data_IF_690950970480
#
_entry.id   IF_690950970480
#
_cell.length_a   1.000
_cell.length_b   1.000
_cell.length_c   1.000
_cell.angle_alpha   90.00
_cell.angle_beta   90.00
_cell.angle_gamma   90.00
#
_symmetry.space_group_name_H-M   'P 1'
#
loop_
_entity.id
_entity.type
_entity.pdbx_description
1 polymer ?
#
# COMPACT_ATOMS: atom_id res chain seq x y z
N UNK A 1 -24.76 4.34 -0.77
CA UNK A 1 -23.48 5.83 -0.22
C UNK A 1 -23.23 5.30 1.36
N UNK A 2 -22.13 5.67 1.63
CA UNK A 2 -21.71 4.89 3.14
C UNK A 2 -21.09 6.74 3.40
N UNK A 3 -20.87 7.28 4.40
CA UNK A 3 -20.30 8.34 4.56
C UNK A 3 -19.16 7.86 5.76
N UNK A 4 -17.83 8.27 5.63
CA UNK A 4 -16.55 8.22 6.56
C UNK A 4 -15.83 9.15 6.60
N UNK A 5 -15.58 9.47 7.63
CA UNK A 5 -14.91 10.35 7.96
C UNK A 5 -15.59 12.02 7.49
N UNK A 6 -16.63 12.11 6.94
CA UNK A 6 -17.36 13.24 6.28
C UNK A 6 -16.85 13.40 5.16
N UNK A 7 -16.78 12.62 4.77
CA UNK A 7 -16.37 11.81 2.74
C UNK A 7 -17.36 11.07 2.82
N UNK A 8 -18.43 11.41 1.56
CA UNK A 8 -19.60 10.55 0.75
C UNK A 8 -18.79 9.44 0.03
N UNK A 9 -18.95 7.76 -0.12
CA UNK A 9 -18.47 6.95 -1.07
C UNK A 9 -19.55 6.26 -1.66
N UNK A 10 -20.02 5.92 -3.19
CA UNK A 10 -20.72 5.93 -3.32
C UNK A 10 -20.13 4.19 -3.89
N UNK A 11 -20.49 3.46 -3.35
CA UNK A 11 -20.52 1.52 -3.42
C UNK A 11 -21.34 1.08 -4.73
N UNK A 12 -21.22 0.05 -5.67
CA UNK A 12 -21.71 -0.42 -6.40
C UNK A 12 -21.56 -1.70 -6.13
N UNK A 13 -22.80 -2.72 -5.89
CA UNK A 13 -22.53 -4.19 -5.51
C UNK A 13 -22.41 -4.70 -6.98
N UNK A 14 -22.81 -4.41 -7.69
CA UNK A 14 -23.15 -5.04 -9.21
C UNK A 14 -21.89 -4.97 -9.49
N UNK A 15 -21.21 -4.19 -10.23
CA UNK A 15 -20.19 -3.47 -10.72
C UNK A 15 -18.98 -3.78 -9.66
N UNK A 16 -18.75 -4.51 -8.25
CA UNK A 16 -17.96 -4.71 -7.17
C UNK A 16 -17.46 -3.36 -6.88
N UNK A 17 -17.53 -2.39 -7.55
CA UNK A 17 -17.19 -0.80 -7.44
C UNK A 17 -17.11 -0.25 -6.29
N UNK A 18 -16.27 0.72 -6.06
CA UNK A 18 -16.05 1.67 -4.96
C UNK A 18 -15.69 3.08 -5.32
N UNK A 19 -16.02 3.83 -5.25
CA UNK A 19 -15.46 5.61 -5.34
C UNK A 19 -14.20 5.65 -4.40
N UNK A 20 -13.66 4.87 -3.53
CA UNK A 20 -12.16 4.81 -2.77
C UNK A 20 -11.59 3.72 -3.96
N UNK A 21 -11.75 3.24 -4.84
CA UNK A 21 -11.06 2.50 -5.53
C UNK A 21 -10.83 1.15 -5.40
N UNK A 22 -10.85 1.11 -4.14
CA UNK A 22 -10.38 -0.20 -3.59
C UNK A 22 -11.08 -1.59 -3.92
N UNK A 23 -12.25 -1.17 -3.81
CA UNK A 23 -12.92 -2.65 -4.49
C UNK A 23 -12.55 -2.98 -5.59
N UNK A 24 -12.57 -2.37 -6.81
CA UNK A 24 -12.21 -2.62 -7.85
C UNK A 24 -10.77 -3.30 -7.99
N UNK A 25 -9.68 -2.56 -7.68
CA UNK A 25 -8.40 -2.41 -7.36
C UNK A 25 -7.95 -4.00 -6.54
N UNK A 26 -8.50 -4.43 -5.60
CA UNK A 26 -7.73 -5.15 -4.50
C UNK A 26 -9.13 -6.61 -4.86
N UNK A 27 -9.86 -6.24 -5.87
CA UNK A 27 -11.49 -7.62 -6.20
C UNK A 27 -11.88 -8.07 -4.47
N UNK A 28 -11.82 -7.12 -3.80
CA UNK A 28 -12.17 -7.26 -2.22
C UNK A 28 -13.16 -6.36 -2.14
N UNK A 29 -14.32 -6.84 -1.22
CA UNK A 29 -15.17 -5.40 -0.61
C UNK A 29 -14.22 -4.53 0.05
N UNK A 30 -13.62 -3.56 0.11
CA UNK A 30 -13.24 -2.34 1.02
C UNK A 30 -14.48 -2.02 2.36
N UNK A 31 -13.87 -1.02 3.52
CA UNK A 31 -14.41 -1.11 4.24
C UNK A 31 -15.66 -0.45 3.88
N UNK A 32 -16.11 0.42 2.87
CA UNK A 32 -17.57 0.95 2.71
C UNK A 32 -18.79 -0.38 2.15
N UNK A 33 -17.60 -1.21 1.13
CA UNK A 33 -18.69 -2.24 0.39
C UNK A 33 -19.21 -3.00 1.46
N UNK A 34 -18.36 -3.45 2.67
CA UNK A 34 -18.42 -3.99 4.01
C UNK A 34 -19.92 -3.69 4.49
N UNK A 35 -19.74 -2.26 4.85
CA UNK A 35 -20.47 -1.44 5.74
C UNK A 35 -21.93 -1.92 5.45
N UNK A 36 -21.59 -1.10 3.72
CA UNK A 36 -23.09 -1.73 2.90
C UNK A 36 -24.00 -3.29 2.85
N UNK A 37 -22.90 -4.03 2.65
CA UNK A 37 -23.60 -5.65 2.64
C UNK A 37 -23.83 -5.87 4.09
N UNK A 38 -23.47 -5.41 5.28
CA UNK A 38 -23.77 -5.42 5.97
C UNK A 38 -25.56 -4.81 6.77
N UNK A 39 -25.10 -3.64 6.32
CA UNK A 39 -26.70 -3.22 6.05
C UNK A 39 -27.55 -3.57 5.48
N UNK A 40 -27.53 -4.46 4.37
CA UNK A 40 -28.29 -4.97 3.85
C UNK A 40 -28.63 -6.62 3.51
N UNK A 41 -27.73 -7.01 4.64
CA UNK A 41 -27.76 -8.76 5.24
C UNK A 41 -27.15 -8.96 4.10
N UNK A 42 -26.46 -8.97 3.16
CA UNK A 42 -25.66 -9.67 2.41
C UNK A 42 -24.13 -10.62 3.03
N UNK A 43 -24.47 -11.53 2.25
CA UNK A 43 -22.98 -12.23 2.80
C UNK A 43 -21.63 -11.58 1.89
N UNK A 44 -20.68 -11.16 2.09
CA UNK A 44 -19.46 -10.95 1.65
C UNK A 44 -18.79 -11.93 0.31
N UNK A 45 -18.85 -12.95 1.15
CA UNK A 45 -18.72 -14.23 0.21
C UNK A 45 -19.07 -14.14 -1.40
N UNK A 46 -19.73 -13.52 -1.25
CA UNK A 46 -20.70 -13.69 -3.15
C UNK A 46 -19.83 -12.32 -3.40
N UNK A 47 -19.73 -11.33 -2.66
CA UNK A 47 -18.88 -9.95 -3.61
C UNK A 47 -16.97 -10.46 -4.09
N UNK A 48 -16.56 -11.32 -2.81
CA UNK A 48 -15.17 -12.00 -3.88
C UNK A 48 -15.02 -11.86 -5.04
N UNK A 49 -13.87 -11.62 -5.85
CA UNK A 49 -13.34 -12.52 -6.58
C UNK A 49 -13.22 -13.77 -6.66
N UNK A 50 -13.53 -14.50 -7.64
CA UNK A 50 -12.69 -15.83 -7.70
C UNK A 50 -12.01 -16.09 -7.22
N UNK A 51 -10.57 -15.53 -7.92
CA UNK A 51 -9.37 -15.48 -7.27
C UNK A 51 -9.21 -15.55 -5.96
N UNK A 52 -9.93 -14.94 -4.98
CA UNK A 52 -9.69 -15.65 -4.03
C UNK A 52 -10.10 -16.63 -3.12
N UNK A 53 -10.93 -17.69 -3.54
CA UNK A 53 -12.21 -18.24 -3.70
C UNK A 53 -10.97 -19.81 -2.91
N UNK A 54 -11.45 -20.64 -2.01
CA UNK A 54 -10.66 -22.10 -1.91
C UNK A 54 -10.21 -22.80 -2.82
N UNK A 55 -11.31 -22.83 -4.38
CA UNK A 55 -11.18 -23.89 -5.74
C UNK A 55 -10.01 -23.27 -6.31
N UNK A 56 -10.28 -21.49 -6.48
CA UNK A 56 -8.86 -21.32 -7.37
C UNK A 56 -7.54 -21.51 -6.75
N UNK A 57 -7.36 -21.07 -4.75
CA UNK A 57 -6.22 -21.42 -4.43
C UNK A 57 -5.63 -22.74 -4.70
N UNK A 58 -6.94 -23.92 -4.68
CA UNK A 58 -6.27 -25.51 -4.78
C UNK A 58 -6.06 -25.61 -6.15
N UNK A 59 -6.39 -24.74 -7.29
CA UNK A 59 -6.27 -24.82 -8.74
C UNK A 59 -4.33 -24.30 -8.72
N UNK A 60 -4.01 -23.26 -8.00
CA UNK A 60 -2.36 -22.57 -8.26
C UNK A 60 -2.11 -23.58 -7.38
N UNK A 61 -2.06 -24.51 -6.77
CA UNK A 61 -1.25 -25.01 -6.37
C UNK A 61 -1.24 -26.36 -6.92
N UNK A 62 -2.09 -27.37 -7.49
CA UNK A 62 -2.32 -28.01 -8.04
C UNK A 62 -0.87 -28.58 -8.79
N UNK A 63 0.05 -27.65 -9.34
CA UNK A 63 1.32 -28.25 -9.70
C UNK A 63 1.87 -29.17 -8.48
N UNK A 64 2.70 -30.05 -9.17
CA UNK A 64 3.18 -31.25 -8.07
C UNK A 64 4.54 -30.71 -8.26
N UNK A 65 4.92 -29.88 -6.54
CA UNK A 65 6.41 -29.39 -6.43
C UNK A 65 7.21 -31.22 -5.88
N UNK A 66 7.81 -31.73 -7.13
CA UNK A 66 8.66 -32.43 -6.66
C UNK A 66 9.92 -32.05 -6.01
N UNK A 67 10.13 -33.17 -5.33
CA UNK A 67 11.06 -33.46 -4.35
C UNK A 67 12.60 -33.07 -5.42
N UNK A 68 13.25 -32.22 -4.79
CA UNK A 68 14.79 -33.06 -5.30
C UNK A 68 15.46 -33.79 -5.08
N UNK A 69 15.78 -33.71 -6.19
CA UNK A 69 16.84 -35.46 -5.82
C UNK A 69 17.37 -35.42 -4.62
N UNK A 70 18.66 -36.33 -4.05
CA UNK A 70 19.49 -36.26 -3.30
C UNK A 70 20.85 -35.74 -3.79
N UNK A 71 21.67 -34.64 -3.53
CA UNK A 71 22.37 -34.10 -3.60
C UNK A 71 23.95 -35.05 -4.51
N UNK A 72 23.62 -36.13 -4.03
CA UNK A 72 24.77 -37.07 -4.78
C UNK A 72 24.13 -37.25 -6.18
N UNK A 73 23.07 -37.50 -6.88
CA UNK A 73 22.13 -37.47 -7.88
C UNK A 73 22.32 -36.51 -8.84
N UNK A 74 22.93 -34.92 -8.31
CA UNK A 74 22.68 -33.79 -9.23
C UNK A 74 24.06 -33.71 -10.41
N UNK A 75 23.42 -33.93 -11.43
CA UNK A 75 24.18 -33.19 -12.37
C UNK A 75 24.69 -32.18 -12.31
N UNK A 76 25.51 -31.39 -11.53
CA UNK A 76 26.29 -30.37 -11.67
C UNK A 76 27.30 -30.03 -12.99
N UNK A 77 27.25 -28.66 -13.99
CA UNK A 77 28.06 -28.82 -15.04
C UNK A 77 29.35 -28.63 -14.19
N UNK A 78 30.88 -28.89 -14.73
CA UNK A 78 32.21 -28.46 -14.20
C UNK A 78 32.31 -26.87 -14.36
N UNK A 79 31.67 -26.08 -14.82
CA UNK A 79 31.64 -24.65 -14.80
C UNK A 79 30.90 -23.63 -13.76
N UNK A 80 29.92 -24.64 -13.17
CA UNK A 80 29.39 -24.06 -12.20
C UNK A 80 30.09 -24.62 -10.36
N UNK A 81 30.37 -25.74 -10.35
CA UNK A 81 31.30 -26.20 -9.47
C UNK A 81 32.45 -25.63 -9.36
N UNK A 82 33.20 -24.95 -10.52
CA UNK A 82 34.62 -24.67 -10.07
C UNK A 82 34.36 -22.85 -10.32
N UNK A 83 32.45 -22.47 -9.81
CA UNK A 83 32.87 -20.79 -9.90
C UNK A 83 32.56 -20.75 -8.81
N UNK A 84 34.12 -19.47 -7.87
CA UNK A 84 33.96 -19.14 -6.95
C UNK A 84 33.22 -17.99 -6.90
N UNK A 85 32.03 -17.80 -6.21
CA UNK A 85 31.39 -16.84 -5.62
C UNK A 85 31.85 -15.93 -4.88
N UNK A 86 32.40 -14.86 -4.97
CA UNK A 86 32.84 -13.99 -4.16
C UNK A 86 32.26 -12.97 -3.53
N UNK A 87 32.41 -12.78 -2.22
CA UNK A 87 31.04 -11.30 -1.77
C UNK A 87 30.81 -10.78 -2.24
N UNK A 88 30.38 -9.50 -2.30
CA UNK A 88 29.80 -8.15 -2.38
C UNK A 88 31.11 -7.24 -2.23
N UNK A 89 31.92 -6.75 -3.25
CA UNK A 89 33.36 -6.13 -2.71
C UNK A 89 32.62 -4.99 -1.55
N UNK A 90 31.33 -4.32 -1.81
CA UNK A 90 31.06 -3.15 -0.45
C UNK A 90 29.50 -4.04 0.32
N UNK A 91 29.82 -3.46 1.52
CA UNK A 91 29.15 -4.07 2.40
C UNK A 91 28.21 -3.10 2.55
N UNK A 92 27.33 -2.86 2.76
CA UNK A 92 26.07 -2.52 3.39
C UNK A 92 26.40 -1.83 4.92
N UNK A 93 26.97 -0.65 5.16
CA UNK A 93 27.47 -0.29 6.37
C UNK A 93 25.91 -0.61 7.23
N UNK A 94 27.02 -0.97 8.67
CA UNK A 94 25.64 -1.03 9.64
C UNK A 94 24.47 0.04 9.93
N UNK A 95 23.43 -0.42 10.27
CA UNK A 95 21.53 0.41 10.40
C UNK A 95 20.88 0.32 9.13
N UNK A 96 20.07 1.16 9.61
CA UNK A 96 18.60 1.10 8.59
C UNK A 96 19.33 1.92 7.45
N UNK A 97 19.42 1.99 5.82
CA UNK A 97 19.54 2.89 4.70
C UNK A 97 18.80 3.91 5.23
N UNK A 98 19.07 5.34 5.24
CA UNK A 98 18.59 6.25 4.65
C UNK A 98 17.42 6.20 3.74
N UNK A 99 15.96 5.92 3.92
CA UNK A 99 14.81 6.35 2.90
C UNK A 99 15.21 7.72 2.63
N UNK A 100 15.76 8.08 1.75
CA UNK A 100 16.03 9.25 1.22
C UNK A 100 15.13 9.10 0.05
N UNK A 101 14.00 9.05 -0.27
CA UNK A 101 13.37 8.94 -1.29
C UNK A 101 13.61 10.38 -2.13
N UNK A 102 14.54 9.80 -3.77
CA UNK A 102 14.69 10.49 -4.59
C UNK A 102 13.31 11.56 -4.68
N UNK A 103 13.31 12.86 -4.45
CA UNK A 103 11.78 13.58 -4.77
C UNK A 103 11.70 14.03 -6.08
N UNK A 104 11.04 13.48 -6.89
CA UNK A 104 11.21 14.38 -8.26
C UNK A 104 11.12 15.58 -8.46
N UNK A 105 11.01 16.25 -9.49
CA UNK A 105 11.58 17.48 -9.51
C UNK A 105 10.36 18.30 -9.02
N UNK A 106 8.83 17.78 -9.35
CA UNK A 106 7.46 18.46 -9.28
C UNK A 106 7.04 18.80 -7.42
N UNK A 107 8.24 17.59 -7.01
CA UNK A 107 7.36 18.15 -4.97
C UNK A 107 8.74 18.54 -4.92
N UNK A 108 9.88 18.91 -5.37
CA UNK A 108 11.05 19.78 -5.11
C UNK A 108 10.59 21.44 -5.33
N UNK A 109 10.35 21.35 -6.81
CA UNK A 109 8.93 22.78 -7.02
C UNK A 109 7.92 23.03 -6.06
N UNK A 110 7.22 22.06 -5.59
CA UNK A 110 5.96 22.50 -4.77
C UNK A 110 6.42 23.37 -3.55
N UNK A 111 5.46 24.61 -3.36
CA UNK A 111 5.36 25.96 -2.51
C UNK A 111 5.48 24.73 -1.61
N UNK A 112 5.84 24.59 -0.24
CA UNK A 112 5.84 24.42 1.11
C UNK A 112 4.92 25.20 1.80
N UNK A 113 4.02 24.51 2.19
CA UNK A 113 2.56 25.40 2.56
C UNK A 113 2.85 25.97 3.70
N UNK A 114 2.83 27.54 3.41
CA UNK A 114 3.28 28.54 4.79
C UNK A 114 2.34 28.60 5.81
N UNK A 115 2.59 27.68 6.81
CA UNK A 115 1.54 27.62 7.84
C UNK A 115 1.22 29.45 8.43
N UNK A 116 0.03 29.73 8.42
CA UNK A 116 -0.74 30.81 9.18
C UNK A 116 -0.59 30.73 10.52
N UNK A 117 -0.39 31.83 11.43
CA UNK A 117 -0.15 32.08 12.97
C UNK A 117 -2.05 31.77 13.34
N UNK A 118 -2.25 30.52 14.21
CA UNK A 118 -3.52 30.92 14.38
C UNK A 118 -4.08 31.95 15.15
N UNK A 119 -3.59 33.01 15.51
CA UNK A 119 -4.00 33.72 15.98
C UNK A 119 -4.37 34.75 15.55
N UNK A 120 -2.86 35.52 14.63
CA UNK A 120 -2.98 36.57 13.51
C UNK A 120 -2.97 36.52 12.38
N UNK A 121 -2.85 35.06 12.05
CA UNK A 121 -3.02 34.57 11.00
C UNK A 121 -1.93 35.09 9.60
N UNK A 122 -1.15 36.07 10.23
CA UNK A 122 0.21 36.64 9.27
C UNK A 122 1.02 35.12 9.30
N UNK A 123 1.83 34.87 8.37
CA UNK A 123 2.93 34.03 8.19
C UNK A 123 4.47 34.13 8.88
N UNK A 124 5.28 33.25 9.38
CA UNK A 124 6.42 33.31 9.28
C UNK A 124 6.64 32.89 10.51
N UNK A 125 5.67 32.82 11.58
CA UNK A 125 5.55 32.52 13.05
C UNK A 125 4.15 31.31 13.19
N UNK A 126 4.90 30.84 14.30
CA UNK A 126 3.28 30.06 15.17
C UNK A 126 2.53 30.70 15.79
N UNK A 127 1.83 30.07 16.63
CA UNK A 127 0.99 30.29 17.98
C UNK A 127 2.06 30.99 18.86
N UNK A 128 2.98 29.46 19.46
CA UNK A 128 3.80 29.81 20.64
C UNK A 128 4.91 31.22 20.68
N UNK A 129 4.88 31.44 19.44
CA UNK A 129 5.93 32.61 18.94
C UNK A 129 4.91 33.95 18.73
N UNK A 130 4.09 33.85 18.79
CA UNK A 130 2.53 35.17 18.48
C UNK A 130 3.04 36.05 18.96
N UNK A 131 3.71 37.28 18.47
CA UNK A 131 3.37 38.65 19.17
C UNK A 131 2.57 39.97 18.92
N UNK A 132 1.88 39.21 18.05
CA UNK A 132 0.67 40.27 17.09
C UNK A 132 -0.76 39.83 17.66
N UNK A 133 -1.65 41.55 16.96
CA UNK A 133 -2.87 40.98 18.00
C UNK A 133 -3.62 39.90 17.52
N UNK A 134 -4.50 39.40 18.07
CA UNK A 134 -5.48 38.81 17.39
C UNK A 134 -6.48 39.44 16.25
N UNK A 135 -6.63 38.13 15.56
CA UNK A 135 -7.03 38.66 14.03
C UNK A 135 -8.60 39.20 14.92
N UNK A 136 -9.37 40.34 14.23
CA UNK A 136 -10.74 40.70 14.70
C UNK A 136 -11.66 40.17 13.57
N UNK A 137 -12.76 39.10 14.39
CA UNK A 137 -13.55 39.31 13.05
C UNK A 137 -14.29 39.98 12.26
#
# INVERSE_FOLDING_TARGET
MVNDEGRHYTVCLLEKTCSCGRFHVDELPCPHAWDVLKSMFLMPEDYYSDYYKPKSVVMIYEVPVYPLPDRSEWNIPTHISEEVVLPPKWKRPPGRPKNKRDKPLSELLQKKNQHSCSICGQGGHNKRSCRNAPRRN
#
